data_IF_618088979909
#
_entry.id   IF_618088979909
#
_cell.length_a   1.000
_cell.length_b   1.000
_cell.length_c   1.000
_cell.angle_alpha   90.00
_cell.angle_beta   90.00
_cell.angle_gamma   90.00
#
_symmetry.space_group_name_H-M   'P 1'
#
loop_
_entity.id
_entity.type
_entity.pdbx_description
1 polymer ?
#
# COMPACT_ATOMS: atom_id res chain seq x y z
N UNK A 1 -43.94 0.33 -35.77
CA UNK A 1 -44.14 -0.77 -34.91
C UNK A 1 -42.41 -1.95 -35.38
N UNK A 2 -41.54 -1.07 -36.37
CA UNK A 2 -40.31 -1.67 -36.04
C UNK A 2 -38.89 -1.31 -35.73
N UNK A 3 -39.36 -0.10 -34.65
CA UNK A 3 -38.44 0.33 -34.06
C UNK A 3 -38.79 -0.14 -32.70
N UNK A 4 -39.86 -0.53 -31.84
CA UNK A 4 -39.96 -0.76 -30.66
C UNK A 4 -38.86 -2.55 -30.60
N UNK A 5 -38.84 -2.92 -31.65
CA UNK A 5 -38.28 -4.30 -31.24
C UNK A 5 -36.72 -4.33 -31.12
N UNK A 6 -36.16 -3.30 -31.45
CA UNK A 6 -34.82 -3.00 -30.83
C UNK A 6 -34.63 -3.08 -29.41
N UNK A 7 -35.73 -2.54 -28.69
CA UNK A 7 -35.16 -2.42 -27.22
C UNK A 7 -34.90 -3.77 -26.60
N UNK A 8 -35.66 -4.39 -27.29
CA UNK A 8 -36.18 -6.28 -26.39
C UNK A 8 -35.03 -6.44 -26.39
N UNK A 9 -33.94 -6.69 -27.32
CA UNK A 9 -32.66 -7.71 -27.59
C UNK A 9 -31.92 -7.47 -26.44
N UNK A 10 -31.34 -6.25 -26.21
CA UNK A 10 -30.28 -5.52 -25.48
C UNK A 10 -30.79 -5.40 -23.65
N UNK A 11 -31.73 -5.91 -23.40
CA UNK A 11 -32.13 -6.58 -21.70
C UNK A 11 -31.29 -7.88 -21.07
N UNK A 12 -30.72 -8.63 -22.09
CA UNK A 12 -30.49 -10.12 -21.41
C UNK A 12 -29.63 -10.01 -21.10
N UNK A 13 -28.35 -9.01 -21.61
CA UNK A 13 -26.87 -8.81 -21.48
C UNK A 13 -26.70 -8.19 -20.02
N UNK A 14 -27.50 -7.18 -19.65
CA UNK A 14 -27.34 -6.21 -18.29
C UNK A 14 -27.61 -7.23 -17.09
N UNK A 15 -28.68 -7.98 -17.29
CA UNK A 15 -28.64 -9.04 -16.04
C UNK A 15 -27.58 -9.88 -15.85
N UNK A 16 -27.27 -10.49 -16.78
CA UNK A 16 -26.17 -11.15 -16.43
C UNK A 16 -24.76 -10.96 -16.03
N UNK A 17 -24.35 -10.04 -16.81
CA UNK A 17 -23.04 -9.32 -16.00
C UNK A 17 -23.18 -8.61 -14.43
N UNK A 18 -24.24 -8.33 -14.04
CA UNK A 18 -24.55 -7.87 -12.99
C UNK A 18 -24.33 -9.22 -11.79
N UNK A 19 -25.18 -10.54 -12.40
CA UNK A 19 -25.32 -11.79 -11.71
C UNK A 19 -23.38 -11.87 -11.56
N UNK A 20 -22.86 -11.77 -12.41
CA UNK A 20 -21.40 -12.83 -12.68
C UNK A 20 -20.70 -11.67 -11.96
N UNK A 21 -20.84 -10.65 -11.57
CA UNK A 21 -20.05 -9.48 -10.57
C UNK A 21 -20.16 -9.74 -9.02
N UNK A 22 -21.33 -10.04 -8.72
CA UNK A 22 -21.49 -10.53 -7.61
C UNK A 22 -20.95 -11.58 -7.47
N UNK A 23 -21.25 -13.15 -7.87
CA UNK A 23 -20.79 -14.03 -7.92
C UNK A 23 -19.08 -13.81 -7.55
N UNK A 24 -18.22 -12.79 -8.64
CA UNK A 24 -17.07 -12.93 -8.92
C UNK A 24 -16.56 -12.31 -7.52
N UNK A 25 -17.32 -11.47 -6.69
CA UNK A 25 -17.09 -10.55 -5.39
C UNK A 25 -17.35 -11.42 -4.15
N UNK A 26 -18.10 -12.23 -4.27
CA UNK A 26 -18.43 -13.42 -3.17
C UNK A 26 -17.14 -14.13 -2.76
N UNK A 27 -16.46 -14.73 -4.42
CA UNK A 27 -15.33 -15.78 -4.45
C UNK A 27 -14.21 -14.94 -4.06
N UNK A 28 -14.04 -13.68 -4.16
CA UNK A 28 -12.76 -12.84 -3.53
C UNK A 28 -13.25 -12.78 -2.29
N UNK A 29 -14.27 -12.38 -1.67
CA UNK A 29 -14.18 -12.60 -0.13
C UNK A 29 -13.95 -13.74 0.47
N UNK A 30 -14.39 -14.83 -0.07
CA UNK A 30 -13.62 -16.20 0.49
C UNK A 30 -12.28 -16.69 -0.07
N UNK A 31 -11.36 -15.55 -0.81
CA UNK A 31 -10.16 -15.53 -1.17
C UNK A 31 -10.21 -16.99 -2.27
N UNK A 32 -11.60 -17.43 -2.97
CA UNK A 32 -11.01 -17.92 -3.70
C UNK A 32 -10.76 -17.08 -5.10
N UNK A 33 -9.62 -16.44 -4.97
CA UNK A 33 -9.16 -15.28 -6.17
C UNK A 33 -8.59 -15.67 -7.64
N UNK A 34 -8.34 -17.11 -7.82
CA UNK A 34 -8.49 -18.05 -9.10
C UNK A 34 -9.94 -17.86 -10.53
N UNK A 35 -10.58 -18.58 -9.01
CA UNK A 35 -12.20 -18.13 -9.57
C UNK A 35 -12.73 -16.93 -9.77
N UNK A 36 -12.66 -16.11 -8.82
CA UNK A 36 -12.77 -14.51 -8.76
C UNK A 36 -12.49 -14.21 -10.41
N UNK A 37 -11.19 -14.35 -10.40
CA UNK A 37 -10.60 -13.45 -11.59
C UNK A 37 -11.18 -13.59 -13.14
N UNK A 38 -11.22 -15.23 -13.06
CA UNK A 38 -11.96 -15.70 -13.97
C UNK A 38 -13.48 -14.88 -14.58
N UNK A 39 -14.09 -14.49 -13.52
CA UNK A 39 -15.31 -13.57 -14.14
C UNK A 39 -14.95 -12.40 -14.05
N UNK A 40 -14.09 -11.75 -13.25
CA UNK A 40 -13.46 -10.55 -12.90
C UNK A 40 -12.95 -10.33 -14.76
N UNK A 41 -12.42 -11.06 -15.44
CA UNK A 41 -11.96 -10.84 -16.53
C UNK A 41 -12.90 -11.27 -17.85
N UNK A 42 -13.77 -11.95 -17.43
CA UNK A 42 -15.14 -11.68 -18.29
C UNK A 42 -16.01 -10.99 -18.36
N UNK A 43 -16.15 -9.82 -17.32
CA UNK A 43 -16.83 -9.24 -17.49
C UNK A 43 -15.94 -7.78 -17.71
N UNK A 44 -15.11 -7.61 -17.35
CA UNK A 44 -14.13 -6.76 -18.11
C UNK A 44 -13.85 -7.08 -19.55
N UNK A 45 -14.26 -7.81 -20.50
CA UNK A 45 -14.19 -7.78 -21.69
C UNK A 45 -15.29 -7.15 -22.48
N UNK A 46 -16.24 -7.49 -21.27
CA UNK A 46 -17.44 -6.78 -21.85
C UNK A 46 -17.64 -5.05 -21.32
N UNK A 47 -17.54 -4.87 -19.77
CA UNK A 47 -16.85 -3.36 -20.00
C UNK A 47 -15.65 -3.18 -19.15
N UNK A 48 -14.77 -2.75 -20.23
CA UNK A 48 -13.58 -2.67 -20.13
C UNK A 48 -12.85 -1.43 -19.00
N UNK A 49 -14.02 0.03 -18.99
CA UNK A 49 -13.60 0.70 -17.65
C UNK A 49 -14.19 0.45 -16.43
N UNK A 50 -15.12 -0.75 -16.35
CA UNK A 50 -15.82 -0.97 -15.33
C UNK A 50 -14.51 -0.77 -14.12
N UNK A 51 -14.62 -0.04 -13.03
CA UNK A 51 -13.58 0.60 -12.44
C UNK A 51 -13.78 -0.54 -10.97
N UNK A 52 -14.65 -1.09 -11.02
CA UNK A 52 -14.42 -1.45 -9.50
C UNK A 52 -13.95 -3.08 -9.55
N UNK A 53 -14.47 -3.76 -11.10
CA UNK A 53 -14.07 -5.06 -11.75
C UNK A 53 -12.42 -4.54 -11.96
N UNK A 54 -11.77 -4.08 -12.53
CA UNK A 54 -10.18 -3.16 -12.81
C UNK A 54 -9.52 -3.01 -11.52
N UNK A 55 -9.99 -2.82 -10.08
CA UNK A 55 -9.59 -2.68 -8.70
C UNK A 55 -9.61 -4.58 -8.21
N UNK A 56 -10.24 -5.17 -8.36
CA UNK A 56 -10.79 -6.31 -8.20
C UNK A 56 -9.35 -6.86 -8.54
N UNK A 57 -9.53 -7.00 -9.89
CA UNK A 57 -7.99 -7.45 -10.73
C UNK A 57 -6.94 -7.02 -10.29
N UNK A 58 -6.60 -5.73 -9.81
CA UNK A 58 -5.81 -5.29 -9.40
C UNK A 58 -5.14 -5.89 -8.41
N UNK A 59 -5.94 -5.91 -7.27
CA UNK A 59 -5.78 -6.61 -5.72
C UNK A 59 -5.61 -8.16 -5.86
N UNK A 60 -6.09 -8.40 -6.82
CA UNK A 60 -5.89 -10.08 -6.94
C UNK A 60 -4.23 -10.39 -7.62
N UNK A 61 -3.98 -9.61 -8.92
CA UNK A 61 -2.26 -9.37 -9.21
C UNK A 61 -1.97 -9.13 -8.61
N UNK A 62 -1.78 -7.83 -7.47
CA UNK A 62 -0.68 -7.99 -5.96
C UNK A 62 -0.92 -9.04 -5.10
N UNK A 63 -2.24 -9.87 -4.88
CA UNK A 63 -2.09 -10.96 -3.84
C UNK A 63 -0.87 -11.95 -4.72
N UNK A 64 -1.41 -12.33 -5.84
CA UNK A 64 -0.19 -12.77 -6.62
C UNK A 64 1.33 -12.41 -7.41
N UNK A 65 1.24 -11.56 -6.59
CA UNK A 65 2.75 -10.61 -6.44
C UNK A 65 3.09 -10.63 -8.14
N UNK A 66 2.05 -10.51 -9.18
CA UNK A 66 2.37 -10.25 -10.39
C UNK A 66 2.08 -8.35 -10.62
N UNK A 67 3.21 -7.80 -9.69
CA UNK A 67 3.03 -6.36 -9.89
C UNK A 67 2.92 -5.41 -11.51
N UNK A 68 3.71 -6.34 -12.46
CA UNK A 68 3.82 -6.17 -13.43
C UNK A 68 1.91 -5.70 -13.56
N UNK A 69 1.50 -6.84 -13.84
CA UNK A 69 -0.05 -6.62 -14.27
C UNK A 69 -0.98 -5.66 -13.19
N UNK A 70 -0.93 -5.75 -11.93
CA UNK A 70 -0.91 -5.10 -10.77
C UNK A 70 -0.91 -3.56 -11.20
N UNK A 71 0.24 -3.04 -11.39
CA UNK A 71 0.04 -1.86 -11.85
C UNK A 71 -0.32 -1.20 -13.09
N UNK A 72 -0.52 -1.96 -14.23
CA UNK A 72 -1.48 -2.17 -15.39
C UNK A 72 -2.74 -1.44 -14.98
N UNK A 73 -3.17 -2.41 -14.06
CA UNK A 73 -4.94 -2.11 -13.83
C UNK A 73 -4.87 -0.64 -13.13
N UNK A 74 -4.01 -0.53 -12.12
CA UNK A 74 -3.75 0.93 -10.80
C UNK A 74 -3.52 1.41 -11.62
N UNK A 75 -2.65 1.43 -12.68
CA UNK A 75 -2.79 3.08 -13.81
C UNK A 75 -3.83 3.37 -14.39
N UNK A 76 -4.46 2.27 -15.01
CA UNK A 76 -5.80 2.47 -15.67
C UNK A 76 -6.72 3.08 -14.39
N UNK A 77 -7.16 2.58 -13.57
CA UNK A 77 -7.69 3.55 -12.42
C UNK A 77 -7.30 4.50 -12.00
N UNK A 78 -5.98 5.03 -11.96
CA UNK A 78 -5.37 6.37 -11.67
C UNK A 78 -5.89 7.59 -12.61
N UNK A 79 -6.14 7.14 -14.21
CA UNK A 79 -6.60 7.38 -15.36
C UNK A 79 -8.00 7.81 -15.36
N UNK A 80 -8.90 6.29 -15.10
CA UNK A 80 -9.95 7.04 -14.56
C UNK A 80 -11.09 7.41 -13.78
N UNK A 81 -9.86 7.74 -12.46
CA UNK A 81 -10.35 8.25 -11.52
C UNK A 81 -9.42 9.14 -11.20
N UNK A 82 -9.21 10.40 -11.74
CA UNK A 82 -7.51 11.03 -11.10
C UNK A 82 -7.84 11.78 -10.11
N UNK A 83 -8.70 12.05 -9.19
CA UNK A 83 -8.93 12.36 -8.03
C UNK A 83 -9.12 11.65 -6.58
N UNK A 84 -8.83 10.27 -7.13
CA UNK A 84 -9.03 9.23 -6.12
C UNK A 84 -7.33 8.79 -5.50
N UNK A 85 -7.32 9.19 -4.42
CA UNK A 85 -6.06 9.23 -3.98
C UNK A 85 -5.48 7.87 -3.62
N UNK A 86 -6.39 6.63 -3.31
CA UNK A 86 -5.69 5.92 -3.59
C UNK A 86 -5.25 4.40 -4.48
N UNK A 87 -6.20 5.45 -5.45
CA UNK A 87 -5.59 4.28 -6.56
C UNK A 87 -3.77 4.90 -7.36
N UNK A 88 -3.93 6.45 -6.66
CA UNK A 88 -2.27 6.55 -6.97
C UNK A 88 -1.44 6.09 -5.61
N UNK A 89 -2.01 5.69 -4.78
CA UNK A 89 -1.10 4.85 -3.95
C UNK A 89 -0.86 3.31 -4.42
N UNK A 90 -1.76 2.68 -4.23
CA UNK A 90 -2.21 1.73 -4.84
C UNK A 90 -0.74 1.33 -6.54
N UNK A 91 -0.74 2.40 -7.26
CA UNK A 91 0.03 2.37 -8.28
C UNK A 91 1.32 2.39 -8.09
N UNK A 92 1.41 3.28 -6.80
CA UNK A 92 3.01 3.92 -6.21
C UNK A 92 3.88 2.40 -5.79
N UNK A 93 2.64 2.04 -4.66
CA UNK A 93 3.20 0.36 -4.03
C UNK A 93 3.56 -0.47 -5.48
N UNK A 94 2.47 -0.94 -6.41
CA UNK A 94 2.96 -1.80 -7.10
C UNK A 94 4.10 -1.19 -7.90
N UNK A 95 4.42 -0.56 -8.26
CA UNK A 95 5.70 -0.12 -8.74
C UNK A 95 7.27 -0.08 -8.08
N UNK A 96 6.49 0.22 -6.27
CA UNK A 96 7.91 -0.17 -5.44
C UNK A 96 8.14 -1.97 -5.35
N UNK A 97 6.83 -2.53 -5.57
CA UNK A 97 7.40 -3.99 -5.37
C UNK A 97 7.62 -4.56 -6.55
N UNK A 98 7.80 -4.34 -7.73
CA UNK A 98 8.64 -4.49 -8.97
C UNK A 98 9.71 -3.79 -8.83
N UNK A 99 10.01 -2.20 -8.47
CA UNK A 99 11.36 -2.36 -8.06
C UNK A 99 12.15 -3.30 -7.33
N UNK A 100 11.53 -4.10 -6.73
CA UNK A 100 12.41 -5.17 -5.51
C UNK A 100 12.66 -6.35 -6.28
N UNK A 101 11.88 -6.84 -7.48
CA UNK A 101 12.37 -7.58 -8.44
C UNK A 101 13.34 -7.49 -9.48
N UNK A 102 13.47 -6.11 -9.71
CA UNK A 102 14.38 -6.45 -10.88
C UNK A 102 15.70 -5.67 -10.61
N UNK A 103 16.70 -5.69 -11.31
CA UNK A 103 17.79 -5.17 -11.37
C UNK A 103 18.03 -3.51 -11.32
N UNK A 104 18.86 -2.94 -10.23
CA UNK A 104 19.18 -1.96 -10.05
C UNK A 104 18.92 -0.72 -10.98
N UNK A 105 19.48 -1.48 -12.30
CA UNK A 105 19.01 -0.16 -13.25
C UNK A 105 17.87 0.18 -13.83
N UNK A 106 16.83 -1.33 -13.92
CA UNK A 106 15.58 -1.44 -13.63
C UNK A 106 14.97 -0.24 -13.22
N UNK A 107 14.90 -0.66 -11.86
CA UNK A 107 14.31 -0.15 -10.38
C UNK A 107 14.05 1.59 -10.66
N UNK A 108 15.34 1.88 -10.41
CA UNK A 108 15.42 3.25 -11.20
C UNK A 108 15.10 3.93 -11.87
N UNK A 109 14.66 3.51 -12.94
CA UNK A 109 13.56 3.99 -13.70
C UNK A 109 12.15 4.26 -13.45
N UNK A 110 11.89 3.37 -12.55
CA UNK A 110 10.12 3.71 -11.55
C UNK A 110 10.63 4.80 -10.96
N UNK A 111 11.19 5.19 -10.00
CA UNK A 111 11.72 6.18 -9.20
C UNK A 111 10.89 7.16 -9.24
N UNK A 112 11.01 7.90 -9.85
CA UNK A 112 10.22 9.07 -10.52
C UNK A 112 8.44 8.82 -10.14
N UNK A 113 8.25 7.98 -10.95
CA UNK A 113 6.75 7.61 -11.04
C UNK A 113 6.85 7.08 -9.97
N UNK A 114 7.02 6.50 -8.98
CA UNK A 114 6.57 6.24 -7.60
C UNK A 114 6.71 7.47 -6.98
N UNK A 115 7.40 8.06 -6.74
CA UNK A 115 7.36 9.29 -6.06
C UNK A 115 6.19 9.95 -6.38
N UNK A 116 6.28 10.63 -7.66
CA UNK A 116 5.16 11.22 -8.19
C UNK A 116 3.60 10.74 -7.84
N UNK A 117 3.51 9.62 -7.42
CA UNK A 117 2.58 8.86 -7.47
C UNK A 117 2.05 8.93 -6.26
N UNK A 118 2.90 8.46 -5.05
CA UNK A 118 2.81 8.98 -3.37
C UNK A 118 2.64 10.42 -3.26
N UNK A 119 3.08 11.08 -3.62
CA UNK A 119 2.84 12.81 -3.98
C UNK A 119 1.61 13.40 -4.03
N UNK A 120 1.22 12.83 -5.56
CA UNK A 120 -0.36 13.27 -5.64
C UNK A 120 -0.70 12.08 -4.81
N UNK A 121 -0.83 11.19 -4.21
CA UNK A 121 -1.85 10.82 -3.51
C UNK A 121 -2.27 11.54 -2.38
N UNK A 122 -0.74 12.23 -1.58
CA UNK A 122 -0.90 13.19 -0.51
C UNK A 122 -1.51 14.37 -0.81
N UNK A 123 -1.33 14.93 -2.22
CA UNK A 123 -1.88 16.23 -2.48
C UNK A 123 -3.57 16.18 -2.48
N UNK A 124 -4.12 14.92 -3.13
CA UNK A 124 -5.44 14.66 -3.06
C UNK A 124 -6.05 14.12 -1.55
N UNK A 125 -5.38 13.30 -0.71
CA UNK A 125 -5.66 13.22 0.61
C UNK A 125 -4.54 13.39 1.04
N UNK A 126 -4.14 15.00 2.05
CA UNK A 126 -3.86 15.76 3.13
C UNK A 126 -3.56 14.69 4.23
N UNK A 127 -4.39 13.46 4.32
CA UNK A 127 -4.49 13.03 5.66
C UNK A 127 -4.15 11.12 5.24
N UNK A 128 -2.89 11.23 4.14
CA UNK A 128 -3.22 9.83 3.67
C UNK A 128 -1.77 9.41 4.10
N UNK A 129 -1.90 8.55 5.36
CA UNK A 129 -0.39 8.34 6.17
C UNK A 129 0.20 7.22 5.55
N UNK A 130 -0.36 6.25 4.77
CA UNK A 130 0.48 5.30 3.76
C UNK A 130 0.97 5.76 3.27
N UNK A 131 0.84 6.41 2.25
CA UNK A 131 1.77 7.11 1.49
C UNK A 131 3.05 8.15 1.69
N UNK A 132 3.09 8.39 2.82
CA UNK A 132 3.80 8.99 3.50
C UNK A 132 5.15 8.51 3.95
N UNK A 133 4.18 6.74 4.62
CA UNK A 133 5.17 6.11 5.08
C UNK A 133 6.27 5.31 3.84
N UNK A 134 5.44 5.61 2.79
CA UNK A 134 6.04 5.20 1.55
C UNK A 134 7.33 5.94 0.90
N UNK A 135 7.00 7.30 0.63
CA UNK A 135 7.85 8.47 0.68
C UNK A 135 9.48 8.08 1.78
N UNK A 136 8.80 8.22 3.06
CA UNK A 136 10.13 8.31 4.33
C UNK A 136 11.10 6.36 3.53
N UNK A 137 10.06 5.66 3.16
CA UNK A 137 10.80 4.62 3.00
C UNK A 137 11.45 4.91 1.67
N UNK A 138 11.23 5.04 0.54
CA UNK A 138 11.82 5.41 -0.35
C UNK A 138 12.81 6.32 -0.45
N UNK A 139 12.81 7.70 0.38
CA UNK A 139 13.94 8.38 0.75
C UNK A 139 15.27 7.95 1.35
N UNK A 140 14.89 6.73 2.45
CA UNK A 140 15.61 5.88 2.77
C UNK A 140 16.53 5.27 1.87
N UNK A 141 15.72 4.29 1.57
CA UNK A 141 16.43 3.05 0.50
C UNK A 141 17.24 3.39 -0.90
N UNK A 142 16.85 4.60 -1.72
CA UNK A 142 17.48 5.50 -2.47
C UNK A 142 18.66 6.04 -2.08
N UNK A 143 20.00 5.79 -3.27
CA UNK A 143 21.34 6.35 -2.42
C UNK A 143 20.60 7.81 -3.09
N UNK A 144 22.31 8.75 -2.39
CA UNK A 144 22.13 9.93 -2.30
C UNK A 144 21.81 10.39 -3.62
N UNK A 145 22.29 10.66 -4.68
CA UNK A 145 22.75 10.95 -6.03
C UNK A 145 22.15 10.70 -6.86
N UNK A 146 20.51 9.30 -6.22
CA UNK A 146 18.96 9.23 -6.71
C UNK A 146 17.98 9.69 -5.60
N UNK A 147 18.28 10.89 -4.93
CA UNK A 147 17.55 11.67 -4.15
C UNK A 147 16.69 10.89 -2.82
N UNK A 148 17.98 10.29 -2.14
CA UNK A 148 17.72 9.63 -1.10
C UNK A 148 18.43 10.13 -0.13
N UNK A 149 18.01 10.62 0.76
CA UNK A 149 17.52 12.14 2.35
C UNK A 149 16.86 11.95 3.33
N UNK A 150 18.25 11.78 4.93
CA UNK A 150 17.56 11.85 5.61
C UNK A 150 16.50 13.10 6.06
N UNK A 151 16.32 14.04 5.11
CA UNK A 151 16.08 15.50 5.78
C UNK A 151 14.81 15.41 5.30
N UNK A 152 14.40 14.66 3.65
CA UNK A 152 13.19 14.52 3.44
C UNK A 152 12.15 13.52 3.95
N UNK A 153 13.28 12.09 4.36
CA UNK A 153 12.38 11.25 5.25
C UNK A 153 11.78 12.39 7.04
N UNK A 154 12.59 13.34 7.63
CA UNK A 154 12.21 13.45 8.49
C UNK A 154 10.83 14.20 8.43
N UNK A 155 10.94 15.16 7.14
CA UNK A 155 10.30 15.92 6.77
C UNK A 155 8.69 15.00 6.45
N UNK A 156 8.56 14.12 5.60
CA UNK A 156 7.43 13.42 6.27
C UNK A 156 7.26 12.80 7.36
N UNK A 157 7.84 12.26 8.14
CA UNK A 157 7.77 11.81 9.61
C UNK A 157 7.13 12.79 10.55
N UNK A 158 7.35 13.89 10.42
CA UNK A 158 7.00 15.09 10.92
C UNK A 158 5.54 15.63 10.67
N UNK A 159 5.14 15.48 9.35
CA UNK A 159 4.37 15.37 8.45
C UNK A 159 2.88 14.23 9.48
N UNK A 160 3.34 12.91 9.56
CA UNK A 160 2.81 11.52 10.00
C UNK A 160 2.41 12.11 11.51
N UNK A 161 3.62 13.05 12.17
CA UNK A 161 3.57 13.21 13.55
C UNK A 161 2.38 13.70 13.65
N UNK A 162 1.76 14.86 13.31
CA UNK A 162 1.08 15.95 12.81
C UNK A 162 -0.35 15.60 12.82
N UNK A 163 -0.49 14.04 12.35
CA UNK A 163 -1.72 12.96 11.47
C UNK A 163 -2.17 12.34 12.60
N UNK A 164 -0.72 11.38 13.26
CA UNK A 164 -0.86 10.25 14.28
C UNK A 164 0.46 10.17 15.05
N UNK A 165 0.41 10.69 16.17
CA UNK A 165 1.30 10.29 17.12
C UNK A 165 2.47 9.35 17.07
N UNK A 166 1.11 8.03 17.13
CA UNK A 166 2.21 6.76 17.21
C UNK A 166 2.83 6.86 15.35
N UNK A 167 2.24 7.12 14.26
CA UNK A 167 2.92 7.51 13.14
C UNK A 167 4.36 8.13 13.50
N UNK A 168 3.98 9.57 13.85
CA UNK A 168 5.29 10.05 14.18
C UNK A 168 6.43 9.29 15.08
N UNK A 169 6.25 8.87 15.91
CA UNK A 169 6.88 8.47 16.96
C UNK A 169 7.55 6.92 16.13
N UNK A 170 6.79 6.01 15.33
CA UNK A 170 7.29 4.83 14.93
C UNK A 170 8.38 5.26 13.65
N UNK A 171 7.96 6.28 12.61
CA UNK A 171 8.45 6.97 11.74
C UNK A 171 10.26 7.68 12.16
N UNK A 172 10.34 8.06 13.24
CA UNK A 172 10.98 8.78 13.82
C UNK A 172 12.35 7.37 14.07
N UNK A 173 11.70 6.68 14.91
CA UNK A 173 12.14 5.37 15.27
C UNK A 173 12.35 4.61 14.12
N UNK A 174 12.06 4.24 13.01
CA UNK A 174 11.87 3.67 11.65
C UNK A 174 13.98 4.09 10.94
N UNK A 175 13.46 5.46 10.94
CA UNK A 175 14.54 6.75 10.29
C UNK A 175 15.60 6.44 11.56
N UNK A 176 15.97 6.58 12.74
CA UNK A 176 17.27 6.25 13.74
C UNK A 176 17.23 4.78 13.09
N UNK A 177 16.74 3.99 13.44
CA UNK A 177 17.10 2.37 13.33
C UNK A 177 18.00 2.26 12.03
N UNK A 178 17.56 2.66 10.46
CA UNK A 178 18.02 2.67 9.73
C UNK A 178 19.29 3.19 9.14
N UNK A 179 19.81 4.38 10.50
CA UNK A 179 21.19 5.13 10.60
C UNK A 179 21.77 4.23 11.28
N UNK A 180 21.00 3.27 12.08
CA UNK A 180 21.83 2.53 13.55
C UNK A 180 21.98 3.71 14.65
N UNK A 181 21.12 4.27 15.03
CA UNK A 181 21.05 5.27 16.06
C UNK A 181 20.05 4.81 17.16
N UNK A 182 20.36 3.18 17.34
CA UNK A 182 19.10 2.54 17.84
C UNK A 182 19.10 3.04 19.46
N UNK A 183 19.75 3.56 19.96
CA UNK A 183 19.53 4.06 21.41
C UNK A 183 18.44 5.28 21.23
N UNK A 184 18.71 6.09 19.94
CA UNK A 184 17.54 7.05 19.45
C UNK A 184 16.00 6.80 19.48
N UNK A 185 16.47 5.70 18.49
CA UNK A 185 15.01 4.84 17.85
C UNK A 185 14.35 3.95 18.90
N UNK A 186 15.15 3.48 20.12
CA UNK A 186 14.38 2.92 21.27
C UNK A 186 13.52 4.43 21.99
N UNK A 187 13.97 5.17 22.25
CA UNK A 187 13.15 6.26 22.78
C UNK A 187 11.82 6.42 21.76
N UNK A 188 11.98 6.46 20.60
CA UNK A 188 10.98 6.45 19.90
C UNK A 188 9.48 5.85 20.11
N UNK A 189 10.28 4.28 19.61
CA UNK A 189 9.69 3.60 19.86
C UNK A 189 9.00 2.92 21.18
N UNK A 190 9.65 3.10 22.30
CA UNK A 190 9.08 3.03 23.20
C UNK A 190 7.51 4.45 23.74
N UNK A 191 7.74 5.56 23.14
CA UNK A 191 6.72 6.22 23.27
C UNK A 191 5.78 5.97 22.40
N UNK A 192 5.62 5.39 21.29
CA UNK A 192 5.07 4.95 19.51
C UNK A 192 3.92 3.47 20.52
N UNK A 193 4.81 2.82 21.24
CA UNK A 193 4.08 1.72 22.03
C UNK A 193 3.09 2.12 23.35
N UNK A 194 3.47 3.05 24.13
CA UNK A 194 3.01 3.68 25.39
C UNK A 194 1.75 4.10 24.82
N UNK A 195 1.90 4.55 23.74
CA UNK A 195 0.12 5.53 23.26
C UNK A 195 -0.47 4.76 21.95
N UNK A 196 0.51 3.78 21.51
CA UNK A 196 -0.50 2.88 20.55
C UNK A 196 -1.01 1.52 21.26
N UNK A 197 -0.14 0.94 21.95
CA UNK A 197 -0.68 -0.18 22.84
C UNK A 197 -1.19 -1.28 21.68
N UNK A 198 -0.57 -1.54 20.64
CA UNK A 198 -0.78 -2.38 19.73
C UNK A 198 0.13 -3.48 19.57
N UNK A 199 -0.23 -4.46 18.41
CA UNK A 199 0.97 -5.75 18.54
C UNK A 199 1.90 -5.22 17.23
N UNK A 200 1.41 -3.78 16.28
CA UNK A 200 2.03 -3.31 15.66
C UNK A 200 3.70 -2.63 16.36
N UNK A 201 3.32 -1.85 17.63
CA UNK A 201 3.95 -0.95 17.99
C UNK A 201 4.87 -1.82 18.65
N UNK A 202 4.19 -2.49 19.58
CA UNK A 202 5.19 -3.52 20.50
C UNK A 202 5.86 -4.50 19.22
N UNK A 203 5.60 -4.92 18.38
CA UNK A 203 6.05 -5.31 17.20
C UNK A 203 8.07 -4.90 17.20
N UNK A 204 7.57 -3.92 16.58
CA UNK A 204 8.82 -2.97 16.55
C UNK A 204 9.72 -2.95 17.96
N UNK A 205 9.21 -2.28 18.86
CA UNK A 205 10.32 -2.14 20.24
C UNK A 205 10.70 -3.61 20.53
N UNK A 206 10.48 -4.68 19.97
CA UNK A 206 10.65 -6.00 20.60
C UNK A 206 11.79 -6.29 19.53
N UNK A 207 11.30 -6.48 17.99
CA UNK A 207 12.20 -6.50 17.39
C UNK A 207 13.92 -5.50 17.46
N UNK A 208 13.40 -4.44 17.42
CA UNK A 208 14.63 -3.71 18.17
C UNK A 208 15.57 -4.35 19.41
N UNK A 209 14.63 -4.56 20.05
CA UNK A 209 15.61 -5.17 21.53
C UNK A 209 15.95 -6.88 21.13
N UNK A 210 15.76 -7.40 20.30
CA UNK A 210 16.11 -8.89 20.29
C UNK A 210 16.93 -8.65 18.94
N UNK A 211 16.81 -8.17 17.92
CA UNK A 211 17.74 -8.10 16.96
C UNK A 211 19.02 -6.75 16.39
N UNK A 212 18.40 -5.64 16.96
CA UNK A 212 19.12 -4.77 16.82
C UNK A 212 20.53 -4.58 18.40
N UNK A 213 19.87 -4.04 19.36
CA UNK A 213 20.52 -4.02 20.47
C UNK A 213 20.69 -5.26 20.66
N UNK A 214 20.47 -6.55 20.69
CA UNK A 214 20.59 -7.61 21.22
C UNK A 214 20.35 -7.84 22.60
N UNK A 215 19.12 -7.27 23.15
CA UNK A 215 18.99 -7.24 24.93
C UNK A 215 17.92 -8.26 24.67
N UNK A 216 18.22 -9.74 25.32
CA UNK A 216 16.85 -10.85 25.31
C UNK A 216 16.03 -10.10 26.67
N UNK A 217 16.71 -9.68 27.62
CA UNK A 217 16.43 -9.15 28.89
C UNK A 217 14.78 -8.49 28.97
N UNK A 218 15.33 -7.51 28.29
CA UNK A 218 14.08 -6.01 27.73
C UNK A 218 13.30 -6.40 26.72
N UNK A 219 13.44 -7.65 25.63
CA UNK A 219 12.51 -8.18 24.77
C UNK A 219 11.32 -9.19 26.00
N UNK A 220 11.93 -10.00 26.62
CA UNK A 220 11.23 -10.77 27.68
C UNK A 220 10.77 -10.02 28.23
N UNK A 221 10.66 -9.17 28.86
CA UNK A 221 10.26 -8.19 29.99
C UNK A 221 9.38 -7.18 29.26
N UNK A 222 9.31 -6.70 27.87
CA UNK A 222 8.38 -6.12 27.31
C UNK A 222 7.19 -6.74 26.63
N UNK A 223 7.34 -8.35 26.22
CA UNK A 223 6.74 -9.48 25.83
C UNK A 223 5.85 -9.82 27.03
N UNK A 224 6.23 -10.18 28.21
CA UNK A 224 5.40 -10.24 29.70
C UNK A 224 4.29 -9.04 29.37
N UNK A 225 4.78 -7.68 30.02
CA UNK A 225 4.16 -6.61 29.80
C UNK A 225 2.83 -6.46 28.71
N UNK A 226 3.28 -7.30 27.44
CA UNK A 226 2.20 -7.02 26.37
C UNK A 226 1.19 -8.23 26.55
N UNK A 227 1.28 -9.42 27.23
CA UNK A 227 0.60 -10.66 27.41
C UNK A 227 -0.17 -10.27 28.51
N UNK A 228 0.20 -9.32 29.27
CA UNK A 228 -0.93 -8.91 30.55
C UNK A 228 -1.80 -8.03 30.92
N UNK A 229 -1.69 -7.27 29.60
CA UNK A 229 -2.38 -6.30 29.22
C UNK A 229 -3.39 -6.30 28.12
#
# INVERSE_FOLDING_TARGET
MKQLLFILLFTPLLIWSQSNFEKAEKLFHVKKYDEAQLLFEAILKTRPSDIKTIEYLGEIAAYHKSWIKAGEYYKKLKELKPTEAEYFYKYGGALAMRAMEVNKLKAFGLVEDMKGAFEKAIVLNPKHIPARWALIELYLQLPGILGGSESKALSYSNELAALSLVDGYMSKGRIDEYFKRYASAEKYYIKANEIGKSKTTFQKLYNLYLNKLKDPKKARELKQKFESS
#
